data_IF_488573158017
#
_entry.id   IF_488573158017
#
_cell.length_a   1.000
_cell.length_b   1.000
_cell.length_c   1.000
_cell.angle_alpha   90.00
_cell.angle_beta   90.00
_cell.angle_gamma   90.00
#
_symmetry.space_group_name_H-M   'P 1'
#
loop_
_entity.id
_entity.type
_entity.pdbx_description
1 polymer ?
#
# COMPACT_ATOMS: atom_id res chain seq x y z
N UNK A 1 0.23 13.42 -10.71
CA UNK A 1 -1.33 13.31 -12.05
C UNK A 1 -0.98 12.63 -13.30
N UNK A 2 0.04 13.20 -14.30
CA UNK A 2 -0.11 12.72 -15.52
C UNK A 2 0.21 11.52 -15.49
N UNK A 3 1.67 11.63 -15.16
CA UNK A 3 2.09 10.09 -14.77
C UNK A 3 1.01 8.58 -14.52
N UNK A 4 0.70 9.31 -13.48
CA UNK A 4 -1.05 7.80 -13.14
C UNK A 4 -2.15 7.99 -14.44
N UNK A 5 -1.76 8.81 -14.88
CA UNK A 5 -3.13 8.89 -15.92
C UNK A 5 -2.68 8.49 -17.17
N UNK A 6 -0.99 8.70 -17.82
CA UNK A 6 -0.60 7.91 -18.58
C UNK A 6 -0.22 5.87 -18.30
N UNK A 7 0.21 6.14 -17.05
CA UNK A 7 -0.23 4.41 -16.47
C UNK A 7 -1.41 3.85 -16.85
N UNK A 8 -2.36 4.09 -16.47
CA UNK A 8 -3.67 4.19 -16.65
C UNK A 8 -4.16 3.63 -18.21
N UNK A 9 -3.53 4.59 -19.34
CA UNK A 9 -3.96 4.51 -20.85
C UNK A 9 -2.98 3.64 -21.42
N UNK A 10 -1.63 2.98 -20.57
CA UNK A 10 -0.68 2.24 -20.86
C UNK A 10 -0.88 0.83 -20.80
N UNK A 11 -2.39 0.83 -19.84
CA UNK A 11 -3.11 -0.82 -19.50
C UNK A 11 -3.68 -1.13 -20.55
N UNK A 12 -3.91 -0.46 -21.73
CA UNK A 12 -4.58 -0.60 -23.27
C UNK A 12 -6.07 -1.32 -23.29
N UNK A 13 -6.35 -1.77 -23.74
CA UNK A 13 -7.57 -2.59 -23.82
C UNK A 13 -7.85 -3.79 -23.06
N UNK A 14 -6.73 -4.59 -22.57
CA UNK A 14 -7.16 -5.66 -21.31
C UNK A 14 -6.45 -5.15 -20.06
N UNK A 15 -6.69 -4.31 -19.51
CA UNK A 15 -6.01 -4.38 -18.57
C UNK A 15 -5.81 -5.61 -16.99
N UNK A 16 -6.94 -6.12 -17.05
CA UNK A 16 -6.70 -6.88 -16.26
C UNK A 16 -5.45 -8.10 -16.72
N UNK A 17 -5.23 -8.52 -18.16
CA UNK A 17 -4.18 -9.28 -18.61
C UNK A 17 -2.87 -8.59 -18.35
N UNK A 18 -2.87 -7.28 -18.46
CA UNK A 18 -1.18 -6.69 -18.06
C UNK A 18 -1.26 -6.13 -16.93
N UNK A 19 -2.02 -6.39 -16.43
CA UNK A 19 -2.07 -6.47 -14.34
C UNK A 19 -1.13 -7.50 -13.90
N UNK A 20 -2.10 -8.91 -14.73
CA UNK A 20 -1.55 -10.46 -13.90
C UNK A 20 -0.56 -10.41 -14.80
N UNK A 21 -0.12 -9.76 -15.73
CA UNK A 21 1.65 -10.31 -16.26
C UNK A 21 2.35 -9.32 -15.55
N UNK A 22 1.90 -8.32 -14.79
CA UNK A 22 2.81 -7.50 -14.02
C UNK A 22 3.15 -8.41 -12.34
N UNK A 23 1.96 -8.89 -11.55
CA UNK A 23 2.08 -9.83 -10.90
C UNK A 23 2.78 -10.52 -11.26
N UNK A 24 2.49 -11.89 -12.30
CA UNK A 24 3.27 -12.72 -12.36
C UNK A 24 5.00 -12.47 -12.34
N UNK A 25 5.52 -11.48 -13.21
CA UNK A 25 6.80 -11.17 -13.17
C UNK A 25 7.23 -10.43 -11.58
N UNK A 26 6.23 -9.96 -10.82
CA UNK A 26 6.82 -9.07 -9.53
C UNK A 26 6.52 -10.59 -8.68
N UNK A 27 5.79 -11.19 -8.81
CA UNK A 27 6.29 -12.76 -8.07
C UNK A 27 7.75 -13.79 -8.13
N UNK A 28 7.96 -14.16 -9.24
CA UNK A 28 9.46 -14.45 -9.67
C UNK A 28 10.03 -14.04 -9.23
N UNK A 29 10.27 -12.40 -9.53
CA UNK A 29 11.19 -11.95 -9.81
C UNK A 29 11.77 -11.85 -8.14
N UNK A 30 10.61 -12.61 -7.08
CA UNK A 30 10.58 -12.29 -5.34
C UNK A 30 11.28 -13.55 -4.76
N UNK A 31 10.75 -14.60 -5.94
CA UNK A 31 11.01 -16.11 -5.16
C UNK A 31 12.00 -16.54 -4.57
N UNK A 32 13.31 -15.84 -5.69
CA UNK A 32 14.64 -16.49 -5.51
C UNK A 32 15.43 -15.52 -4.96
N UNK A 33 14.72 -14.68 -4.43
CA UNK A 33 15.94 -13.11 -4.41
C UNK A 33 16.73 -12.66 -3.39
N UNK A 34 15.98 -14.12 -2.18
CA UNK A 34 16.16 -13.54 -0.82
C UNK A 34 16.44 -12.22 0.03
N UNK A 35 17.15 -11.53 0.25
CA UNK A 35 16.93 -9.79 1.07
C UNK A 35 17.71 -8.81 0.56
N UNK A 36 17.46 -8.54 -0.74
CA UNK A 36 18.40 -7.66 -1.24
C UNK A 36 17.68 -6.00 -0.99
N UNK A 37 19.03 -5.02 -1.02
CA UNK A 37 18.79 -3.79 -1.42
C UNK A 37 17.76 -3.17 -2.07
N UNK A 38 16.46 -2.86 -2.05
CA UNK A 38 15.69 -1.93 -3.12
C UNK A 38 16.71 -0.56 -2.94
N UNK A 39 16.67 0.32 -4.38
CA UNK A 39 17.16 1.43 -4.20
C UNK A 39 16.08 2.40 -4.14
N UNK A 40 15.75 3.36 -3.64
CA UNK A 40 14.87 4.12 -3.51
C UNK A 40 15.43 5.72 -3.98
N UNK A 41 14.24 6.36 -3.99
CA UNK A 41 14.85 7.80 -5.10
C UNK A 41 15.61 8.33 -3.75
N UNK A 42 16.72 9.00 -3.90
CA UNK A 42 17.34 9.85 -2.66
C UNK A 42 18.70 9.22 -2.25
N UNK A 43 19.13 7.69 -3.02
CA UNK A 43 19.98 7.32 -2.68
C UNK A 43 20.34 6.54 -1.38
N UNK A 44 19.52 6.39 -0.05
CA UNK A 44 19.15 5.57 0.57
C UNK A 44 18.24 4.03 -0.37
N UNK A 45 18.38 3.02 0.43
CA UNK A 45 18.23 1.48 -0.08
C UNK A 45 17.15 1.30 1.30
N UNK A 46 15.86 0.21 0.48
CA UNK A 46 15.46 -0.18 1.69
C UNK A 46 15.34 -1.87 1.87
N UNK A 47 15.84 -3.10 2.42
CA UNK A 47 16.08 -4.24 2.14
C UNK A 47 14.60 -4.54 2.03
N UNK A 48 14.57 -5.72 1.23
CA UNK A 48 13.45 -6.35 0.31
C UNK A 48 12.60 -6.71 1.71
N UNK A 49 12.67 -7.17 2.85
CA UNK A 49 11.65 -7.79 3.70
C UNK A 49 11.15 -6.59 4.42
N UNK A 50 11.74 -5.02 4.80
CA UNK A 50 11.59 -4.03 4.90
C UNK A 50 10.47 -3.52 3.79
N UNK A 51 10.86 -3.39 3.02
CA UNK A 51 10.20 -2.81 1.25
C UNK A 51 8.47 -3.26 0.96
N UNK A 52 8.67 -4.30 1.35
CA UNK A 52 7.40 -5.32 0.76
C UNK A 52 5.65 -5.27 1.34
N UNK A 53 5.80 -4.79 3.05
CA UNK A 53 5.32 -4.54 4.00
C UNK A 53 4.77 -2.98 3.35
N UNK A 54 5.58 -2.32 2.81
CA UNK A 54 5.26 -0.71 2.20
C UNK A 54 4.57 -0.94 0.84
N UNK A 55 5.00 -2.20 0.38
CA UNK A 55 3.83 -1.70 -0.79
C UNK A 55 2.65 -2.99 -1.19
N UNK A 56 2.69 -3.64 0.05
CA UNK A 56 1.31 -4.31 0.52
C UNK A 56 0.40 -3.04 0.87
N UNK A 57 0.74 -2.16 1.61
CA UNK A 57 0.11 -1.31 2.18
C UNK A 57 -0.49 -0.48 1.33
N UNK A 58 0.34 0.04 -0.15
CA UNK A 58 0.22 0.85 -0.46
C UNK A 58 -0.95 0.51 -1.70
N UNK A 59 -0.35 -1.00 -2.00
CA UNK A 59 -2.02 -1.58 -2.87
C UNK A 59 -2.94 -1.39 -2.08
N UNK A 60 -2.84 -1.96 -1.01
CA UNK A 60 -4.13 -2.07 -0.14
C UNK A 60 -5.14 -0.54 0.06
N UNK A 61 -4.53 0.29 0.10
CA UNK A 61 -4.79 1.60 0.34
C UNK A 61 -5.87 2.25 -1.04
N UNK A 62 -4.64 2.40 -2.03
CA UNK A 62 -5.06 2.37 -3.46
C UNK A 62 -6.07 1.90 -4.46
N UNK A 63 -6.08 0.69 -3.67
CA UNK A 63 -6.98 -0.69 -4.27
C UNK A 63 -8.50 -0.17 -4.19
N UNK A 64 -8.50 0.48 -2.64
CA UNK A 64 -9.92 0.48 -1.57
C UNK A 64 -10.74 2.20 -2.20
N UNK A 65 -8.81 3.15 -2.55
CA UNK A 65 -9.25 4.09 -3.26
C UNK A 65 -10.17 4.23 -4.87
N UNK A 66 -9.36 3.26 -5.48
CA UNK A 66 -9.79 2.94 -7.34
C UNK A 66 -11.66 2.17 -6.78
N UNK A 67 -11.34 1.01 -6.12
CA UNK A 67 -12.77 0.62 -6.05
C UNK A 67 -14.00 1.66 -5.67
N UNK A 68 -13.70 1.83 -4.83
CA UNK A 68 -14.72 3.28 -4.17
C UNK A 68 -14.95 4.59 -5.38
N UNK A 69 -13.81 4.99 -6.38
CA UNK A 69 -14.18 5.69 -6.77
C UNK A 69 -14.87 5.49 -8.05
N UNK A 70 -15.21 3.97 -8.76
CA UNK A 70 -15.57 3.31 -9.74
C UNK A 70 -16.61 2.79 -8.99
N UNK A 71 -16.99 2.76 -8.06
CA UNK A 71 -18.34 1.88 -7.07
C UNK A 71 -18.53 0.46 -7.51
N UNK A 72 -17.23 -0.17 -7.02
CA UNK A 72 -16.76 -1.73 -7.06
C UNK A 72 -17.17 -2.14 -6.35
N UNK A 73 -17.35 -2.81 -5.21
CA UNK A 73 -17.08 -3.85 -3.99
C UNK A 73 -15.62 -4.58 -4.47
N UNK A 74 -14.70 -3.59 -3.20
CA UNK A 74 -13.31 -4.90 -3.08
C UNK A 74 -13.17 -5.15 -1.34
N UNK A 75 -13.16 -6.54 -1.01
CA UNK A 75 -13.21 -7.37 0.49
C UNK A 75 -11.06 -7.69 0.21
N UNK A 76 -10.42 -6.93 1.21
CA UNK A 76 -9.07 -7.07 0.98
C UNK A 76 -9.08 -8.60 1.62
N UNK A 77 -7.74 -9.41 1.43
CA UNK A 77 -7.62 -10.49 1.74
C UNK A 77 -7.30 -9.74 3.82
N UNK A 78 -7.59 -10.95 4.56
CA UNK A 78 -7.28 -10.70 5.56
C UNK A 78 -6.17 -9.93 6.61
N UNK A 79 -5.57 -10.95 5.99
CA UNK A 79 -3.79 -10.75 6.23
C UNK A 79 -3.51 -9.42 5.80
N UNK A 80 -3.56 -9.14 4.30
CA UNK A 80 -3.41 -7.50 4.07
C UNK A 80 -3.45 -6.83 4.84
N UNK A 81 -5.34 -6.38 5.38
CA UNK A 81 -5.67 -5.78 6.28
C UNK A 81 -4.76 -5.30 7.67
N UNK A 82 -4.39 -6.66 7.90
CA UNK A 82 -3.81 -6.97 9.27
C UNK A 82 -2.27 -5.80 9.23
N UNK A 83 -1.53 -6.63 8.10
CA UNK A 83 -0.75 -5.87 7.99
C UNK A 83 -0.66 -4.84 7.49
N UNK A 84 -1.05 -4.24 6.61
CA UNK A 84 -1.74 -2.93 6.29
C UNK A 84 -1.96 -1.34 7.74
N UNK A 85 -3.00 -2.58 8.34
CA UNK A 85 -2.93 -1.72 9.64
C UNK A 85 -1.60 -1.77 10.60
N UNK A 86 -1.40 -2.48 11.07
CA UNK A 86 0.37 -2.63 11.70
C UNK A 86 1.30 -1.57 11.41
N UNK A 87 1.52 -1.43 9.84
CA UNK A 87 2.47 -0.44 9.06
C UNK A 87 1.58 0.88 9.42
N UNK A 88 0.59 1.39 9.44
CA UNK A 88 -0.15 2.67 9.64
C UNK A 88 0.32 2.80 10.80
N UNK A 89 -0.32 2.49 11.90
CA UNK A 89 -0.26 1.97 13.41
C UNK A 89 1.52 2.59 13.88
N UNK A 90 2.18 1.63 13.37
CA UNK A 90 3.65 2.03 13.20
C UNK A 90 4.02 3.27 12.90
N UNK A 91 4.12 3.96 11.51
CA UNK A 91 3.60 4.97 11.04
C UNK A 91 3.20 6.42 11.50
N UNK A 92 2.02 6.10 12.31
CA UNK A 92 1.23 6.81 13.46
C UNK A 92 2.16 7.26 14.53
N UNK A 93 2.91 5.96 15.09
CA UNK A 93 3.58 5.59 16.12
C UNK A 93 4.78 6.67 16.26
N UNK A 94 5.47 6.62 15.43
CA UNK A 94 6.52 7.20 15.00
C UNK A 94 6.74 8.78 14.16
N UNK A 95 5.53 9.24 13.98
CA UNK A 95 5.23 10.61 14.22
C UNK A 95 4.80 11.62 14.67
N UNK A 96 4.62 11.04 15.90
CA UNK A 96 3.72 11.17 17.35
C UNK A 96 2.07 11.43 17.43
N UNK A 97 1.79 10.73 16.58
CA UNK A 97 0.11 10.47 16.61
C UNK A 97 -0.56 9.04 16.93
N UNK A 98 0.42 7.88 17.91
CA UNK A 98 0.05 6.97 18.52
C UNK A 98 -1.16 7.31 19.37
N UNK A 99 -1.08 7.83 20.32
CA UNK A 99 -1.62 8.32 20.92
C UNK A 99 -3.21 8.29 20.24
N UNK A 100 -3.44 9.17 19.40
CA UNK A 100 -4.54 9.84 19.03
C UNK A 100 -4.80 8.39 18.26
N UNK A 101 -4.37 7.91 17.77
CA UNK A 101 -4.51 6.72 16.97
C UNK A 101 -5.09 5.41 18.03
N UNK A 102 -4.75 5.06 18.59
CA UNK A 102 -4.96 4.46 20.20
C UNK A 102 -6.50 4.48 20.84
N UNK A 103 -6.30 6.05 20.67
CA UNK A 103 -7.76 5.53 21.22
C UNK A 103 -8.76 6.32 20.59
N UNK A 104 -8.87 6.33 18.96
CA UNK A 104 -9.63 5.88 18.43
C UNK A 104 -9.83 4.76 17.82
N UNK A 105 -9.31 3.49 17.95
CA UNK A 105 -8.95 2.38 17.12
C UNK A 105 -9.70 1.56 18.44
N UNK A 106 -10.16 2.12 19.89
CA UNK A 106 -10.31 1.56 20.99
C UNK A 106 -12.01 2.17 21.54
N UNK A 107 -12.39 3.42 20.10
CA UNK A 107 -13.68 3.70 20.81
C UNK A 107 -13.47 4.96 21.81
N UNK A 108 -12.71 5.39 22.25
CA UNK A 108 -12.53 6.19 23.12
C UNK A 108 -12.15 7.88 22.36
N UNK A 109 -12.35 8.13 21.26
CA UNK A 109 -12.21 9.86 20.83
C UNK A 109 -12.32 9.27 19.06
N UNK A 110 -12.41 10.16 18.27
CA UNK A 110 -12.51 10.27 17.07
C UNK A 110 -10.84 10.30 16.48
N UNK A 111 -10.64 9.50 15.21
CA UNK A 111 -9.47 10.66 14.66
C UNK A 111 -9.90 12.20 14.23
N UNK A 112 -8.90 12.95 13.89
CA UNK A 112 -9.22 14.93 13.37
C UNK A 112 -9.55 14.62 11.98
N UNK A 113 -10.36 15.69 11.34
CA UNK A 113 -11.25 15.73 10.54
C UNK A 113 -9.36 15.37 9.25
N UNK A 114 -9.37 14.83 8.46
CA UNK A 114 -8.83 14.80 7.17
C UNK A 114 -7.36 14.16 7.76
N UNK A 115 -7.29 13.26 9.27
CA UNK A 115 -6.22 12.50 9.47
C UNK A 115 -5.55 11.58 8.70
N UNK A 116 -4.34 11.63 8.42
CA UNK A 116 -3.86 10.64 7.23
C UNK A 116 -2.36 10.04 7.74
N UNK A 117 -1.89 9.04 8.19
CA UNK A 117 -0.80 8.85 7.98
C UNK A 117 0.11 8.48 6.87
N UNK A 118 -0.21 8.82 5.76
CA UNK A 118 0.30 9.45 4.09
C UNK A 118 0.25 10.31 3.59
#
# INVERSE_FOLDING_TARGET
>A
MERGRQAGRDLGDHPSVVVDGLVSRALADIEDSGDPLIAVIGGAGIRLHTYLPTRTFELAVHGLDIARAVGIPLELPADVVEQALVLAARIAAAEGHGEAVLLALTGRGPLPVSFSVV
#
